data_IF_368712246631
#
_entry.id   IF_368712246631
#
_cell.length_a   1.000
_cell.length_b   1.000
_cell.length_c   1.000
_cell.angle_alpha   90.00
_cell.angle_beta   90.00
_cell.angle_gamma   90.00
#
_symmetry.space_group_name_H-M   'P 1'
#
loop_
_entity.id
_entity.type
_entity.pdbx_description
1 polymer ?
#
# COMPACT_ATOMS: atom_id res chain seq x y z
N UNK A 1 26.36 3.47 -7.40
CA UNK A 1 25.06 3.18 -8.05
C UNK A 1 24.08 4.18 -7.26
N UNK A 2 23.21 4.59 -8.12
CA UNK A 2 22.13 5.51 -7.57
C UNK A 2 21.44 4.63 -6.52
N UNK A 3 21.44 5.22 -5.36
CA UNK A 3 20.88 4.14 -4.01
C UNK A 3 19.51 4.38 -4.37
N UNK A 4 18.51 3.28 -4.66
CA UNK A 4 17.23 3.32 -4.99
C UNK A 4 16.58 3.25 -3.61
N UNK A 5 15.34 4.10 -3.68
CA UNK A 5 15.19 4.89 -2.27
C UNK A 5 13.48 4.72 -2.50
N UNK A 6 12.58 4.11 -1.96
CA UNK A 6 11.10 3.68 -1.82
C UNK A 6 10.96 4.87 -0.34
N UNK A 7 9.86 5.91 -0.88
CA UNK A 7 9.24 6.75 0.62
C UNK A 7 8.05 6.66 0.65
N UNK A 8 7.46 6.20 1.62
CA UNK A 8 5.92 6.26 1.49
C UNK A 8 5.85 8.06 2.69
N UNK A 9 4.80 8.50 2.31
CA UNK A 9 5.05 10.36 2.76
C UNK A 9 3.30 10.12 3.82
N UNK A 10 3.43 10.02 5.17
CA UNK A 10 2.30 9.83 5.90
C UNK A 10 2.42 11.59 6.06
N UNK A 11 1.42 11.85 5.40
CA UNK A 11 1.41 13.71 5.23
C UNK A 11 0.10 13.99 6.87
N UNK A 12 -0.65 13.29 7.42
CA UNK A 12 -1.52 13.82 8.07
C UNK A 12 -2.02 12.04 8.68
N UNK A 13 -2.22 12.01 10.16
CA UNK A 13 -3.53 10.91 10.84
C UNK A 13 -4.74 11.64 11.00
N UNK A 14 -5.02 12.38 10.19
CA UNK A 14 -6.88 12.84 10.05
C UNK A 14 -7.06 12.37 9.27
N UNK A 15 -8.40 11.91 9.52
CA UNK A 15 -9.33 11.05 8.65
C UNK A 15 -10.56 11.05 8.71
N UNK A 16 -11.19 11.59 7.08
CA UNK A 16 -12.92 11.88 7.24
C UNK A 16 -13.45 10.10 7.12
N UNK A 17 -12.63 9.31 7.09
CA UNK A 17 -13.48 7.96 7.48
C UNK A 17 -13.39 7.38 8.73
N UNK A 18 -14.20 6.41 8.48
CA UNK A 18 -13.99 5.45 10.48
C UNK A 18 -14.13 4.15 10.20
N UNK A 19 -12.72 3.69 9.21
CA UNK A 19 -12.52 2.30 8.50
C UNK A 19 -12.41 1.13 10.12
N UNK A 20 -13.04 -0.28 10.10
CA UNK A 20 -13.26 -1.43 10.67
C UNK A 20 -11.87 -1.72 10.81
N UNK A 21 -10.98 -1.64 9.84
CA UNK A 21 -9.71 -2.13 9.95
C UNK A 21 -8.14 -1.14 10.10
N UNK A 22 -8.77 0.18 10.36
CA UNK A 22 -7.96 1.04 10.81
C UNK A 22 -8.20 2.00 11.63
N UNK A 23 -7.58 2.39 13.09
CA UNK A 23 -8.18 3.35 14.31
C UNK A 23 -7.68 4.29 14.64
N UNK A 24 -6.67 4.47 12.75
CA UNK A 24 -5.96 6.14 12.59
C UNK A 24 -7.11 7.10 12.91
N UNK A 25 -8.07 7.66 12.47
CA UNK A 25 -8.95 8.30 13.01
C UNK A 25 -9.15 8.64 14.58
N UNK A 26 -8.79 7.65 15.36
CA UNK A 26 -9.71 7.68 16.80
C UNK A 26 -8.78 8.81 17.31
N UNK A 27 -7.38 9.05 17.01
CA UNK A 27 -6.12 10.00 17.86
C UNK A 27 -5.94 10.44 17.01
N UNK A 28 -5.96 11.67 15.90
CA UNK A 28 -5.95 11.92 14.85
C UNK A 28 -4.75 13.34 15.08
N UNK A 29 -3.79 13.76 13.90
CA UNK A 29 -3.15 14.72 14.37
C UNK A 29 -3.62 15.95 14.27
N UNK A 30 -3.37 17.25 15.20
CA UNK A 30 -3.48 18.28 15.08
C UNK A 30 -2.82 19.01 13.41
N UNK A 31 -3.49 20.18 12.91
CA UNK A 31 -2.68 20.42 12.02
C UNK A 31 -1.34 21.84 12.35
N UNK A 32 -1.44 21.50 13.25
CA UNK A 32 0.34 22.74 13.57
C UNK A 32 1.54 21.47 14.22
N UNK A 33 0.71 20.25 14.26
CA UNK A 33 1.84 19.22 14.61
C UNK A 33 2.22 18.47 13.31
N UNK A 34 1.59 18.36 11.78
CA UNK A 34 2.27 17.98 11.23
C UNK A 34 3.15 18.38 10.54
N UNK A 35 4.02 17.63 9.69
CA UNK A 35 5.04 17.96 9.12
C UNK A 35 4.76 19.15 8.18
N UNK A 36 5.71 20.13 7.63
CA UNK A 36 5.68 21.37 7.00
C UNK A 36 6.61 20.70 5.60
N UNK A 37 6.31 21.74 4.48
CA UNK A 37 6.73 21.70 3.73
C UNK A 37 8.09 21.71 3.20
N UNK A 38 9.05 22.50 4.48
CA UNK A 38 10.31 23.20 4.39
C UNK A 38 11.17 21.84 4.81
N UNK A 39 10.21 20.57 5.82
CA UNK A 39 10.70 19.32 6.24
C UNK A 39 10.33 18.70 5.03
N UNK A 40 9.65 18.66 4.25
CA UNK A 40 9.43 17.65 3.10
C UNK A 40 10.85 18.19 2.14
N UNK A 41 10.90 19.48 2.23
CA UNK A 41 11.98 19.51 0.92
C UNK A 41 13.48 18.92 1.49
N UNK A 42 13.31 18.80 2.96
CA UNK A 42 14.50 17.71 3.47
C UNK A 42 14.57 16.04 2.75
N UNK A 43 13.91 15.88 2.12
CA UNK A 43 13.52 14.17 1.56
C UNK A 43 14.64 14.17 0.36
N UNK A 44 15.73 13.07 0.72
CA UNK A 44 16.46 12.67 -0.32
C UNK A 44 15.58 12.39 -1.85
N UNK A 45 16.30 12.09 -2.87
CA UNK A 45 15.95 11.51 -4.03
C UNK A 45 15.76 10.22 -4.14
N UNK A 46 14.41 10.08 -4.54
CA UNK A 46 13.36 8.78 -4.55
C UNK A 46 12.88 8.60 -6.05
N UNK A 47 13.30 6.89 -5.96
CA UNK A 47 12.95 6.34 -7.03
C UNK A 47 11.02 6.18 -6.74
N UNK A 48 10.77 6.19 -6.32
CA UNK A 48 8.75 6.05 -6.08
C UNK A 48 8.51 6.61 -4.42
N UNK A 49 7.60 7.68 -5.05
CA UNK A 49 7.10 8.22 -3.58
C UNK A 49 5.30 7.65 -3.63
N UNK A 50 5.39 6.99 -2.04
CA UNK A 50 3.94 6.82 -2.08
C UNK A 50 3.18 8.26 -1.29
N UNK A 51 2.56 9.59 -1.61
CA UNK A 51 2.07 10.00 -0.50
C UNK A 51 0.33 9.35 0.06
N UNK A 52 0.21 9.53 1.29
CA UNK A 52 -0.44 8.69 2.07
C UNK A 52 -1.49 9.87 3.24
N UNK A 53 -2.09 8.99 4.32
CA UNK A 53 -1.88 9.40 5.33
C UNK A 53 -3.44 9.26 6.07
N UNK A 54 -3.91 9.30 7.30
CA UNK A 54 -5.17 9.48 7.31
C UNK A 54 -6.01 9.35 6.05
N UNK A 55 -6.75 10.29 5.68
CA UNK A 55 -6.39 10.79 3.96
C UNK A 55 -5.78 12.12 4.13
N UNK A 56 -5.15 11.77 2.56
CA UNK A 56 -4.13 13.28 2.69
C UNK A 56 -4.76 14.53 2.03
N UNK A 57 -5.78 13.98 1.47
CA UNK A 57 -7.26 15.21 0.49
C UNK A 57 -7.69 15.96 1.75
N UNK A 58 -7.15 15.69 3.19
CA UNK A 58 -7.98 16.61 4.66
C UNK A 58 -6.99 17.72 4.08
N UNK A 59 -5.21 17.85 3.57
CA UNK A 59 -4.58 18.78 4.19
C UNK A 59 -5.03 19.92 2.73
N UNK A 60 -4.50 20.82 3.55
CA UNK A 60 -4.76 22.47 2.66
C UNK A 60 -4.13 21.98 1.60
N UNK A 61 -3.09 22.57 2.10
CA UNK A 61 -1.47 22.27 0.96
C UNK A 61 -0.76 21.06 0.15
N UNK A 62 -2.05 20.11 0.03
CA UNK A 62 -1.27 19.13 -0.77
C UNK A 62 -0.78 19.26 -1.72
N UNK A 63 -1.11 20.26 -2.63
CA UNK A 63 -0.65 20.07 -4.09
C UNK A 63 0.75 21.09 -4.02
N UNK A 64 0.91 21.71 -2.86
CA UNK A 64 2.50 21.99 -2.81
C UNK A 64 3.47 21.06 -2.39
N UNK A 65 2.72 19.94 -1.54
CA UNK A 65 3.34 18.77 -0.77
C UNK A 65 3.22 18.14 -2.43
N UNK A 66 2.48 17.59 -3.13
CA UNK A 66 2.95 17.24 -4.54
C UNK A 66 4.19 17.82 -5.33
N UNK A 67 3.66 18.96 -5.39
CA UNK A 67 4.98 19.54 -6.38
C UNK A 67 6.62 19.62 -5.80
N UNK A 68 6.79 19.72 -4.74
CA UNK A 68 8.07 19.44 -3.64
C UNK A 68 8.28 17.60 -3.87
N UNK A 69 7.59 17.10 -3.68
CA UNK A 69 8.02 15.56 -3.41
C UNK A 69 8.35 15.09 -5.32
N UNK A 70 7.67 15.93 -6.43
CA UNK A 70 7.51 15.74 -7.68
C UNK A 70 9.56 15.97 -8.21
N UNK A 71 10.11 17.22 -7.80
CA UNK A 71 11.57 16.90 -7.76
C UNK A 71 12.69 16.13 -7.19
N UNK A 72 11.50 15.36 -6.29
CA UNK A 72 12.55 14.40 -5.58
C UNK A 72 12.36 13.00 -6.03
N UNK A 73 10.92 12.55 -6.74
CA UNK A 73 10.53 11.02 -6.85
C UNK A 73 10.62 10.84 -8.31
N UNK A 74 11.06 10.06 -8.93
CA UNK A 74 11.01 9.60 -10.25
C UNK A 74 9.46 8.92 -10.85
N UNK A 75 8.68 8.94 -9.45
CA UNK A 75 7.28 8.43 -9.31
C UNK A 75 6.42 8.00 -8.31
N UNK A 76 5.25 8.98 -8.82
CA UNK A 76 4.65 9.58 -7.16
C UNK A 76 3.19 8.32 -7.57
N UNK A 77 2.84 7.81 -6.22
CA UNK A 77 0.90 7.16 -6.62
C UNK A 77 0.90 8.36 -4.93
N UNK A 78 -0.66 8.45 -5.18
CA UNK A 78 -1.26 8.78 -3.68
C UNK A 78 -2.46 7.98 -3.62
N UNK A 79 -2.76 7.78 -1.97
CA UNK A 79 -3.30 6.83 -1.81
C UNK A 79 -4.86 7.55 -1.27
N UNK A 80 -5.68 7.10 -1.17
CA UNK A 80 -6.65 8.27 -0.91
C UNK A 80 -8.41 7.70 -1.31
N UNK A 81 -9.38 8.07 0.22
CA UNK A 81 -10.47 6.87 0.09
C UNK A 81 -11.24 7.59 -0.97
N UNK A 82 -10.73 8.73 -1.89
CA UNK A 82 -11.82 9.19 -3.06
C UNK A 82 -12.81 10.11 -2.53
N UNK A 83 -13.12 10.73 -1.38
CA UNK A 83 -13.91 11.80 -0.17
C UNK A 83 -13.77 12.71 -1.31
N UNK A 84 -12.86 13.74 -1.34
CA UNK A 84 -12.53 14.77 -1.99
C UNK A 84 -12.42 14.66 -3.10
N UNK A 85 -13.60 14.67 -4.16
CA UNK A 85 -13.32 14.53 -5.48
C UNK A 85 -12.94 15.75 -6.53
N UNK A 86 -13.61 16.59 -6.25
CA UNK A 86 -13.04 18.17 -6.70
C UNK A 86 -11.96 18.37 -6.55
N UNK A 87 -11.58 18.26 -5.06
CA UNK A 87 -9.70 18.38 -4.82
C UNK A 87 -8.82 17.15 -5.24
N UNK A 88 -9.09 16.13 -5.79
CA UNK A 88 -8.69 15.02 -6.39
C UNK A 88 -8.54 15.24 -7.56
N UNK A 89 -9.43 15.51 -8.26
CA UNK A 89 -9.60 15.77 -9.86
C UNK A 89 -8.79 16.98 -10.10
N UNK A 90 -9.12 18.15 -9.80
CA UNK A 90 -8.02 18.96 -9.54
C UNK A 90 -6.47 19.31 -9.50
N UNK A 91 -6.22 18.36 -8.80
CA UNK A 91 -4.74 18.45 -8.15
C UNK A 91 -4.49 17.65 -9.70
N UNK A 92 -4.83 16.72 -9.91
CA UNK A 92 -4.51 15.56 -10.86
C UNK A 92 -4.59 15.94 -12.44
N UNK A 93 -5.37 17.37 -12.81
CA UNK A 93 -5.66 17.77 -13.95
C UNK A 93 -4.10 19.00 -14.19
N UNK A 94 -3.54 19.02 -12.71
CA UNK A 94 -2.72 19.82 -13.34
C UNK A 94 -0.75 18.88 -12.90
N UNK A 95 -1.13 18.04 -12.35
CA UNK A 95 -0.39 16.69 -12.34
C UNK A 95 -0.66 15.55 -13.10
N UNK A 96 -0.66 15.62 -14.11
CA UNK A 96 -1.37 14.48 -15.19
C UNK A 96 -0.13 13.52 -14.87
N UNK A 97 1.02 13.51 -14.82
CA UNK A 97 1.79 12.40 -14.89
C UNK A 97 2.37 11.57 -13.31
N UNK A 98 1.20 12.10 -12.34
CA UNK A 98 1.77 10.90 -11.16
C UNK A 98 0.33 9.86 -11.03
N UNK A 99 0.19 8.90 -9.83
CA UNK A 99 -0.74 7.78 -10.41
C UNK A 99 -1.21 8.18 -8.65
N UNK A 100 -3.19 7.33 -9.25
CA UNK A 100 -3.72 7.50 -7.63
C UNK A 100 -4.39 5.58 -7.42
N UNK A 101 -4.44 5.36 -6.21
CA UNK A 101 -5.19 4.34 -5.70
C UNK A 101 -6.40 4.83 -5.12
N UNK A 102 -7.90 4.56 -5.45
CA UNK A 102 -8.82 4.78 -4.58
C UNK A 102 -9.09 3.93 -4.08
N UNK A 103 -8.95 4.01 -2.87
CA UNK A 103 -9.44 2.68 -2.12
C UNK A 103 -11.55 2.19 -2.12
N UNK A 104 -10.82 1.10 -2.53
CA UNK A 104 -12.57 0.35 -2.71
C UNK A 104 -12.50 -0.92 -1.84
N UNK A 105 -13.22 -1.03 -1.31
CA UNK A 105 -12.85 -2.43 -0.11
C UNK A 105 -14.03 -3.37 -0.79
N UNK A 106 -14.74 -3.34 -1.96
CA UNK A 106 -15.78 -4.22 -2.04
C UNK A 106 -16.94 -3.74 -3.33
N UNK A 107 -17.72 -4.48 -3.46
CA UNK A 107 -18.89 -4.29 -3.57
C UNK A 107 -20.09 -2.99 -2.79
N UNK A 108 -20.90 -2.03 -2.89
CA UNK A 108 -21.32 -1.20 -2.05
C UNK A 108 -21.53 -0.99 -0.87
N UNK A 109 -22.37 -2.02 -0.78
CA UNK A 109 -22.39 -2.62 0.83
C UNK A 109 -21.28 -3.16 1.88
N UNK A 110 -20.43 -3.85 1.14
CA UNK A 110 -18.91 -4.19 1.47
C UNK A 110 -18.11 -2.99 2.24
N UNK A 111 -18.06 -2.36 0.75
CA UNK A 111 -17.00 -1.07 0.83
C UNK A 111 -17.34 -0.07 2.01
N UNK A 112 -18.91 0.35 2.14
CA UNK A 112 -19.13 1.46 3.12
C UNK A 112 -19.59 1.13 4.15
N UNK A 113 -19.71 0.09 4.21
CA UNK A 113 -20.07 -0.96 6.03
C UNK A 113 -18.33 -0.77 6.62
N UNK A 114 -17.45 -1.36 5.88
CA UNK A 114 -16.05 -1.25 6.07
C UNK A 114 -15.10 0.05 6.24
N UNK A 115 -15.38 0.73 5.05
CA UNK A 115 -14.79 2.04 5.16
C UNK A 115 -15.48 3.13 6.22
N UNK A 116 -17.27 2.79 6.71
CA UNK A 116 -17.23 3.80 7.83
C UNK A 116 -18.00 4.86 6.37
N UNK A 117 -17.96 5.17 5.35
CA UNK A 117 -18.27 6.11 4.59
C UNK A 117 -19.86 6.09 3.92
N UNK A 118 -20.45 6.74 4.18
CA UNK A 118 -22.03 5.95 3.28
C UNK A 118 -21.49 6.69 2.24
N UNK A 119 -22.26 6.53 0.70
CA UNK A 119 -22.34 5.54 -0.36
C UNK A 119 -20.33 6.01 -1.22
N UNK A 120 -19.70 5.57 -0.07
CA UNK A 120 -18.25 5.41 -0.47
C UNK A 120 -17.70 5.22 -2.18
N UNK A 121 -18.48 3.39 -2.01
CA UNK A 121 -18.05 3.18 -3.13
C UNK A 121 -18.15 4.02 -4.93
N UNK A 122 -20.23 3.93 -4.61
CA UNK A 122 -20.25 5.33 -6.04
C UNK A 122 -19.03 6.81 -5.89
N UNK A 123 -18.97 7.38 -5.28
CA UNK A 123 -18.15 8.45 -4.97
C UNK A 123 -16.83 8.06 -5.39
N UNK A 124 -16.07 6.95 -4.83
CA UNK A 124 -15.00 6.35 -5.53
C UNK A 124 -15.22 6.14 -6.97
N UNK A 125 -15.69 5.36 -7.25
CA UNK A 125 -16.53 4.94 -8.84
C UNK A 125 -16.01 5.85 -9.58
N UNK A 126 -17.13 7.12 -9.23
CA UNK A 126 -17.08 8.38 -10.12
C UNK A 126 -15.95 9.38 -9.70
N UNK A 127 -15.17 9.02 -8.97
CA UNK A 127 -14.15 9.87 -9.01
C UNK A 127 -12.64 8.89 -9.99
N UNK A 128 -12.91 7.99 -9.90
CA UNK A 128 -12.23 7.44 -10.98
C UNK A 128 -12.51 7.38 -12.81
N UNK A 129 -13.81 7.14 -12.57
CA UNK A 129 -14.20 7.60 -13.79
C UNK A 129 -13.87 8.84 -14.62
N UNK A 130 -14.37 9.72 -13.99
CA UNK A 130 -13.61 11.30 -13.76
C UNK A 130 -12.26 11.59 -13.97
N UNK A 131 -11.32 11.38 -13.68
CA UNK A 131 -9.70 11.13 -14.24
C UNK A 131 -9.64 10.43 -15.13
N UNK A 132 -10.02 9.37 -14.97
CA UNK A 132 -9.89 8.55 -16.81
C UNK A 132 -10.54 9.44 -17.79
N UNK A 133 -11.73 9.79 -17.48
CA UNK A 133 -12.45 11.07 -18.73
C UNK A 133 -11.36 12.32 -19.07
N UNK A 134 -10.61 12.70 -17.81
CA UNK A 134 -9.69 13.49 -17.81
C UNK A 134 -8.11 13.31 -18.68
N UNK A 135 -8.10 11.91 -19.01
CA UNK A 135 -6.40 11.26 -19.60
C UNK A 135 -5.45 11.19 -18.64
N UNK A 136 -6.09 10.76 -17.49
CA UNK A 136 -5.01 10.41 -16.23
C UNK A 136 -4.88 9.13 -16.53
N UNK A 137 -3.74 8.10 -16.91
CA UNK A 137 -3.55 6.89 -16.64
C UNK A 137 -3.04 5.70 -15.91
N UNK A 138 -2.53 6.60 -14.81
CA UNK A 138 -2.52 5.64 -13.47
C UNK A 138 -3.01 5.41 -12.69
N UNK A 139 -4.45 5.22 -12.74
CA UNK A 139 -5.73 5.29 -12.10
C UNK A 139 -6.23 3.73 -11.90
N UNK A 140 -6.12 3.51 -10.61
CA UNK A 140 -6.95 2.18 -9.87
C UNK A 140 -7.81 2.08 -8.27
N UNK A 141 -8.03 1.07 -8.38
CA UNK A 141 -8.52 0.57 -6.73
C UNK A 141 -7.71 -0.33 -6.07
N UNK A 142 -7.66 0.27 -4.67
CA UNK A 142 -7.08 -0.32 -3.87
C UNK A 142 -7.94 -1.11 -3.05
N UNK A 143 -8.15 -2.36 -2.51
CA UNK A 143 -9.19 -3.55 -1.87
C UNK A 143 -7.79 -4.21 -0.38
N UNK A 144 -8.25 -3.60 0.60
CA UNK A 144 -7.79 -4.79 1.61
C UNK A 144 -8.67 -6.01 1.91
N UNK A 145 -8.20 -6.96 1.38
CA UNK A 145 -9.40 -7.85 1.39
C UNK A 145 -9.24 -9.04 2.68
N UNK A 146 -10.08 -8.84 3.06
CA UNK A 146 -10.81 -9.53 4.83
C UNK A 146 -12.01 -10.20 4.69
N UNK A 147 -12.30 -11.12 5.61
CA UNK A 147 -13.62 -12.29 5.67
C UNK A 147 -14.93 -11.18 5.50
N UNK A 148 -14.44 -10.05 5.82
CA UNK A 148 -16.05 -9.41 5.45
C UNK A 148 -16.18 -8.78 3.81
N UNK A 149 -15.15 -8.41 3.23
CA UNK A 149 -15.43 -8.62 1.58
C UNK A 149 -14.40 -9.46 0.78
N UNK A 150 -14.27 -10.98 0.67
CA UNK A 150 -13.65 -11.25 0.22
C UNK A 150 -14.54 -12.11 -1.04
N UNK A 151 -15.37 -12.16 -1.00
CA UNK A 151 -16.98 -12.46 -1.94
C UNK A 151 -16.50 -11.60 -3.41
N UNK A 152 -16.13 -10.06 -2.77
CA UNK A 152 -16.34 -9.50 -3.63
C UNK A 152 -15.05 -9.37 -4.38
N UNK A 153 -13.83 -9.51 -4.09
CA UNK A 153 -12.67 -9.53 -4.58
C UNK A 153 -12.43 -9.66 -6.18
N UNK A 154 -13.15 -10.65 -6.77
CA UNK A 154 -13.33 -10.84 -8.05
C UNK A 154 -14.20 -10.14 -9.14
N UNK A 155 -15.18 -9.53 -8.06
CA UNK A 155 -16.10 -8.61 -9.34
C UNK A 155 -15.76 -7.35 -9.10
N UNK A 156 -15.01 -7.05 -7.95
CA UNK A 156 -13.98 -5.94 -8.45
C UNK A 156 -12.71 -5.89 -9.09
N UNK A 157 -12.05 -6.80 -8.92
CA UNK A 157 -11.12 -6.79 -9.67
C UNK A 157 -11.30 -7.14 -11.35
N UNK A 158 -12.59 -7.96 -11.52
CA UNK A 158 -13.37 -7.84 -13.05
C UNK A 158 -13.46 -6.02 -13.15
N UNK A 159 -14.27 -5.30 -12.26
CA UNK A 159 -14.97 -4.42 -12.94
C UNK A 159 -13.08 -2.92 -13.35
N UNK A 160 -12.34 -3.55 -12.50
CA UNK A 160 -11.16 -2.74 -12.81
C UNK A 160 -10.78 -3.08 -14.07
N UNK A 161 -10.92 -4.18 -14.26
CA UNK A 161 -9.68 -4.62 -15.39
C UNK A 161 -10.63 -4.38 -16.73
N UNK A 162 -12.05 -4.28 -16.63
CA UNK A 162 -12.70 -4.11 -17.48
C UNK A 162 -12.55 -2.27 -18.38
N UNK A 163 -12.36 -1.25 -16.75
CA UNK A 163 -12.21 -0.22 -17.08
C UNK A 163 -10.62 0.00 -17.10
N UNK A 164 -10.07 -0.59 -17.42
CA UNK A 164 -8.45 -0.82 -18.13
C UNK A 164 -7.35 -0.29 -17.02
N UNK A 165 -7.85 -0.22 -15.40
CA UNK A 165 -7.46 0.48 -14.29
C UNK A 165 -6.98 -0.74 -13.27
N UNK A 166 -5.47 0.10 -12.59
CA UNK A 166 -4.94 -0.89 -12.01
C UNK A 166 -5.42 -0.92 -10.33
N UNK A 167 -5.20 -2.34 -10.32
CA UNK A 167 -5.67 -3.23 -9.18
C UNK A 167 -5.14 -3.67 -7.73
N UNK A 168 -4.76 -2.87 -6.82
CA UNK A 168 -3.67 -3.15 -5.73
C UNK A 168 -4.83 -3.71 -4.70
N UNK A 169 -3.73 -4.81 -4.22
CA UNK A 169 -4.18 -6.07 -2.88
C UNK A 169 -3.71 -5.95 -2.07
N UNK A 170 -4.21 -5.73 -0.92
CA UNK A 170 -4.04 -5.97 0.68
C UNK A 170 -4.37 -6.96 1.25
N UNK A 171 -4.34 -7.26 2.45
CA UNK A 171 -5.03 -7.88 3.51
C UNK A 171 -4.51 -6.88 4.96
N UNK A 172 -5.58 -7.83 5.75
CA UNK A 172 -5.43 -7.04 7.24
C UNK A 172 -4.28 -7.16 7.69
N UNK A 173 -3.87 -5.88 8.47
CA UNK A 173 -2.22 -5.52 8.95
C UNK A 173 -2.29 -4.66 10.78
N UNK A 174 -2.04 -5.44 11.85
CA UNK A 174 -1.67 -5.20 12.65
C UNK A 174 -0.43 -4.10 13.11
N UNK A 175 -0.80 -2.74 13.61
CA UNK A 175 1.00 -1.96 13.53
C UNK A 175 0.42 -1.04 14.38
N UNK A 176 1.86 -0.12 14.85
CA UNK A 176 1.55 1.04 15.48
C UNK A 176 0.47 2.27 14.46
N UNK A 177 1.10 2.07 13.26
CA UNK A 177 1.10 2.87 11.99
C UNK A 177 -1.07 3.01 11.57
N UNK A 178 -1.77 1.69 11.89
CA UNK A 178 -2.98 1.67 11.56
C UNK A 178 -3.71 1.83 13.22
N UNK A 179 -3.26 1.71 14.42
CA UNK A 179 -3.29 2.11 15.29
C UNK A 179 -4.32 0.64 15.91
N UNK A 180 -4.11 0.01 15.66
CA UNK A 180 -4.74 -1.48 15.12
C UNK A 180 -3.96 -2.82 15.32
N UNK A 181 -4.60 -3.11 16.22
CA UNK A 181 -3.94 -4.42 17.16
C UNK A 181 -4.73 -5.75 17.00
N UNK A 182 -6.29 -5.85 16.97
CA UNK A 182 -7.44 -6.81 16.90
C UNK A 182 -7.74 -7.23 16.03
N UNK A 183 -7.17 -6.82 14.60
CA UNK A 183 -7.50 -7.42 13.37
C UNK A 183 -7.77 -8.77 13.14
N UNK A 184 -7.94 -9.46 13.17
CA UNK A 184 -8.20 -11.19 12.94
C UNK A 184 -8.95 -11.54 11.42
N UNK A 185 -8.47 -12.44 10.77
CA UNK A 185 -8.91 -13.21 9.82
C UNK A 185 -9.23 -14.58 10.16
N UNK A 186 -11.13 -15.37 10.74
CA UNK A 186 -11.32 -16.14 11.14
C UNK A 186 -11.42 -16.98 10.22
N UNK A 187 -12.19 -16.86 9.32
CA UNK A 187 -11.84 -17.78 8.25
C UNK A 187 -11.50 -17.79 6.95
N UNK A 188 -10.24 -17.87 7.42
CA UNK A 188 -8.78 -17.76 6.28
C UNK A 188 -8.84 -19.07 5.12
N UNK A 189 -10.22 -19.75 5.39
CA UNK A 189 -10.12 -20.31 3.83
C UNK A 189 -10.80 -19.96 2.79
N UNK A 190 -12.04 -19.33 2.99
CA UNK A 190 -12.28 -17.84 2.20
C UNK A 190 -11.84 -17.11 1.47
N UNK A 191 -11.09 -16.26 2.68
CA UNK A 191 -9.74 -15.56 1.75
C UNK A 191 -8.87 -15.53 1.05
N UNK A 192 -8.72 -17.43 1.44
CA UNK A 192 -7.61 -18.04 0.40
C UNK A 192 -8.26 -17.92 -0.65
N UNK A 193 -9.42 -18.62 -0.99
CA UNK A 193 -9.98 -19.10 -2.01
C UNK A 193 -10.45 -17.97 -2.84
N UNK A 194 -10.78 -16.61 -2.59
CA UNK A 194 -10.71 -15.41 -2.72
C UNK A 194 -9.19 -15.03 -3.87
N UNK A 195 -8.50 -15.08 -2.80
CA UNK A 195 -7.08 -14.52 -3.31
C UNK A 195 -6.97 -16.01 -4.30
N UNK A 196 -7.00 -16.98 -4.27
CA UNK A 196 -6.68 -18.43 -5.42
C UNK A 196 -7.71 -17.98 -6.60
N UNK A 197 -8.68 -17.58 -6.88
CA UNK A 197 -9.11 -17.28 -7.69
C UNK A 197 -8.84 -16.07 -8.57
N UNK A 198 -8.43 -15.09 -7.86
CA UNK A 198 -7.91 -14.37 -8.76
C UNK A 198 -6.06 -14.26 -9.08
N UNK A 199 -5.49 -15.21 -8.27
CA UNK A 199 -4.01 -15.58 -9.14
C UNK A 199 -4.59 -16.71 -10.01
N UNK A 200 -5.13 -17.33 -9.83
CA UNK A 200 -5.73 -18.39 -11.31
C UNK A 200 -5.82 -17.15 -12.89
N UNK A 201 -6.92 -16.26 -12.58
CA UNK A 201 -7.38 -15.54 -13.33
C UNK A 201 -5.96 -14.40 -14.00
N UNK A 202 -5.38 -14.02 -13.15
CA UNK A 202 -3.80 -13.36 -13.48
C UNK A 202 -2.96 -13.83 -13.93
N UNK A 203 -3.02 -15.20 -14.05
CA UNK A 203 -2.67 -16.31 -14.56
C UNK A 203 -2.84 -16.89 -15.88
N UNK A 204 -3.72 -16.66 -15.94
CA UNK A 204 -4.57 -16.78 -17.48
C UNK A 204 -4.51 -15.55 -18.51
N UNK A 205 -4.13 -14.43 -17.49
CA UNK A 205 -3.77 -13.45 -18.88
C UNK A 205 -2.39 -13.21 -19.82
N UNK A 206 -2.28 -12.65 -20.68
CA UNK A 206 -1.26 -12.41 -21.81
C UNK A 206 -0.20 -11.63 -20.75
N UNK A 207 -0.88 -11.30 -20.10
CA UNK A 207 -0.09 -9.79 -19.65
C UNK A 207 1.13 -10.18 -18.12
N UNK A 208 2.42 -10.15 -18.71
CA UNK A 208 3.58 -10.52 -17.84
C UNK A 208 3.55 -9.63 -16.40
N UNK A 209 3.00 -8.58 -16.52
CA UNK A 209 2.89 -7.45 -15.19
C UNK A 209 1.55 -8.25 -14.31
N UNK A 210 0.49 -8.53 -15.04
CA UNK A 210 -0.47 -9.25 -14.34
C UNK A 210 0.20 -10.82 -13.74
N UNK A 211 0.94 -11.52 -14.20
CA UNK A 211 1.64 -12.64 -13.83
C UNK A 211 2.49 -12.52 -12.48
N UNK A 212 3.24 -11.52 -12.40
CA UNK A 212 3.56 -11.05 -11.07
C UNK A 212 3.03 -11.04 -10.02
N UNK A 213 1.29 -10.04 -10.64
CA UNK A 213 0.72 -9.90 -9.42
C UNK A 213 0.21 -11.23 -9.04
N UNK A 214 0.20 -12.07 -10.26
CA UNK A 214 -0.15 -13.33 -9.09
C UNK A 214 0.70 -13.68 -8.36
N UNK A 215 2.27 -13.91 -8.43
CA UNK A 215 2.74 -14.14 -7.53
C UNK A 215 2.79 -13.19 -5.89
N UNK A 216 2.60 -11.87 -5.90
CA UNK A 216 2.21 -11.17 -4.82
C UNK A 216 0.87 -11.70 -4.09
N UNK A 217 -0.02 -11.98 -4.85
CA UNK A 217 -1.16 -12.20 -4.53
C UNK A 217 -1.41 -13.86 -3.63
N UNK A 218 -0.13 -14.83 -4.10
CA UNK A 218 -0.09 -16.37 -3.59
C UNK A 218 0.62 -15.73 -2.42
N UNK A 219 1.63 -14.72 -2.38
CA UNK A 219 2.12 -14.35 -0.71
C UNK A 219 1.29 -13.91 -0.26
N UNK A 220 0.34 -13.38 -0.33
CA UNK A 220 -0.60 -12.58 0.49
C UNK A 220 -1.78 -14.23 1.36
N UNK A 221 -1.79 -14.84 0.36
CA UNK A 221 -2.31 -16.06 0.92
C UNK A 221 -1.09 -16.76 2.14
N UNK A 222 -0.40 -16.51 1.40
CA UNK A 222 0.99 -17.09 2.66
C UNK A 222 0.93 -16.53 3.88
N UNK A 223 0.75 -15.00 3.72
CA UNK A 223 0.99 -14.27 5.00
C UNK A 223 -0.29 -14.44 5.83
N UNK A 224 -1.58 -14.46 5.20
CA UNK A 224 -2.88 -15.34 6.01
C UNK A 224 -2.71 -16.04 7.20
N UNK A 225 -1.63 -17.33 6.20
CA UNK A 225 -1.49 -18.59 7.28
C UNK A 225 -0.49 -17.85 8.66
N UNK A 226 0.28 -17.04 8.12
CA UNK A 226 1.07 -16.88 8.81
C UNK A 226 2.59 -17.52 8.89
N UNK A 227 2.90 -17.95 6.89
CA UNK A 227 4.08 -18.10 7.42
C UNK A 227 5.36 -17.73 6.62
N UNK A 228 6.37 -17.82 7.18
CA UNK A 228 7.42 -17.19 6.99
C UNK A 228 7.10 -16.47 5.35
N UNK A 229 7.93 -14.98 5.10
CA UNK A 229 7.94 -14.82 3.83
C UNK A 229 8.57 -15.55 2.38
N UNK A 230 8.07 -15.14 1.69
CA UNK A 230 8.73 -15.90 0.51
C UNK A 230 9.60 -15.10 -0.20
N UNK A 231 10.23 -13.92 0.18
CA UNK A 231 10.93 -13.06 0.00
C UNK A 231 11.79 -12.38 1.28
N UNK A 232 12.73 -11.72 0.94
CA UNK A 232 12.92 -11.09 2.08
C UNK A 232 12.71 -9.80 2.03
N UNK A 233 12.71 -9.11 3.33
CA UNK A 233 12.09 -7.71 4.03
C UNK A 233 13.96 -6.71 3.60
N UNK A 234 13.50 -5.79 2.66
CA UNK A 234 15.15 -5.03 2.75
C UNK A 234 14.14 -3.08 2.97
N UNK A 235 13.21 -3.28 3.69
CA UNK A 235 12.41 -2.16 4.73
C UNK A 235 14.31 -2.02 5.54
N UNK A 236 13.66 -0.49 5.79
CA UNK A 236 15.12 0.38 6.43
C UNK A 236 15.78 0.78 5.75
N UNK A 237 16.46 -0.31 4.54
CA UNK A 237 17.67 -0.06 3.55
C UNK A 237 17.08 0.46 2.38
N UNK A 238 16.37 0.36 1.86
CA UNK A 238 16.05 0.62 0.24
C UNK A 238 14.71 1.58 0.96
N UNK A 239 14.19 1.33 1.71
CA UNK A 239 12.50 2.02 2.23
C UNK A 239 12.38 2.33 3.63
N UNK A 240 11.33 3.47 3.01
CA UNK A 240 10.95 4.27 5.04
C UNK A 240 10.18 4.44 4.84
N UNK A 241 9.38 5.11 5.93
CA UNK A 241 8.41 5.95 6.05
C UNK A 241 8.80 7.31 6.87
N UNK A 242 8.04 8.82 5.81
CA UNK A 242 7.78 9.89 6.40
C UNK A 242 6.20 10.09 7.90
N UNK A 243 6.62 9.74 9.03
CA UNK A 243 5.23 10.41 9.43
C UNK A 243 4.96 11.81 9.95
N UNK A 244 3.74 11.93 10.32
CA UNK A 244 3.34 13.52 10.23
C UNK A 244 4.42 14.19 11.41
N UNK A 245 4.50 13.55 11.72
CA UNK A 245 5.48 14.47 13.47
C UNK A 245 6.97 14.61 12.94
N UNK A 246 6.76 14.11 11.64
CA UNK A 246 8.56 14.36 11.33
C UNK A 246 9.66 13.55 11.13
N UNK A 247 9.06 11.95 11.89
CA UNK A 247 9.58 11.04 12.18
C UNK A 247 10.43 9.86 10.86
N UNK A 248 11.52 9.99 10.94
CA UNK A 248 12.12 8.91 9.53
C UNK A 248 11.76 7.45 10.37
N UNK A 249 10.39 6.65 9.97
CA UNK A 249 10.68 5.32 10.40
C UNK A 249 10.97 3.75 9.25
N UNK A 250 11.31 2.82 9.96
CA UNK A 250 11.55 1.87 8.79
C UNK A 250 10.67 0.99 8.09
N UNK A 251 9.75 1.09 8.46
CA UNK A 251 8.07 0.86 7.93
C UNK A 251 7.38 1.09 8.72
N UNK A 252 5.66 0.57 7.77
CA UNK A 252 4.75 0.82 8.86
C UNK A 252 4.23 -0.22 9.43
N UNK A 253 4.97 -1.73 9.22
CA UNK A 253 4.44 -2.74 9.64
C UNK A 253 4.42 -3.60 11.16
N UNK A 254 5.61 -2.71 12.21
CA UNK A 254 6.47 -2.87 13.25
C UNK A 254 5.26 -2.65 14.23
N UNK A 255 5.01 -3.75 15.05
CA UNK A 255 4.20 -3.75 16.42
C UNK A 255 4.77 -1.99 17.19
N UNK A 256 5.63 -1.46 17.18
CA UNK A 256 6.17 -0.34 18.22
C UNK A 256 6.61 0.63 16.74
N UNK A 257 6.33 1.56 17.09
CA UNK A 257 6.54 2.68 16.25
C UNK A 257 8.49 2.89 16.92
N UNK A 258 9.08 2.84 15.80
CA UNK A 258 11.00 2.87 15.78
C UNK A 258 11.10 3.89 15.24
N UNK A 259 11.69 5.00 15.93
CA UNK A 259 12.51 6.29 14.88
C UNK A 259 13.35 6.02 14.52
N UNK A 260 14.16 6.13 13.52
CA UNK A 260 15.42 6.31 12.90
C UNK A 260 15.91 7.58 13.52
N UNK A 261 15.43 8.76 13.63
CA UNK A 261 15.71 10.52 13.63
C UNK A 261 14.36 11.11 13.25
N UNK A 262 14.27 12.63 13.72
CA UNK A 262 13.52 13.46 13.32
C UNK A 262 14.17 14.58 11.97
N UNK A 263 12.95 14.31 11.10
CA UNK A 263 13.31 15.41 9.99
C UNK A 263 13.29 16.93 10.20
N UNK A 264 12.53 17.19 11.40
CA UNK A 264 12.37 18.68 11.48
C UNK A 264 13.93 19.61 12.52
N UNK A 265 14.48 18.38 12.84
CA UNK A 265 15.77 18.82 13.78
C UNK A 265 16.68 18.33 13.02
N UNK A 266 17.12 17.41 12.27
CA UNK A 266 18.10 17.14 11.87
C UNK A 266 17.90 16.75 9.92
N UNK A 267 19.08 16.87 9.56
CA UNK A 267 18.85 16.61 7.79
C UNK A 267 18.95 15.19 7.56
N UNK A 268 18.09 14.39 6.30
CA UNK A 268 18.38 13.50 5.98
C UNK A 268 19.29 12.25 6.35
N UNK A 269 20.55 12.54 5.88
CA UNK A 269 22.35 12.74 6.14
C UNK A 269 22.69 12.42 7.47
N UNK A 270 22.60 13.01 8.47
CA UNK A 270 22.29 12.56 9.86
C UNK A 270 21.06 11.91 10.38
N UNK A 271 20.29 11.79 10.19
CA UNK A 271 19.20 10.49 10.24
C UNK A 271 19.68 9.24 9.84
N UNK A 272 19.85 9.01 8.85
CA UNK A 272 20.05 7.92 7.71
C UNK A 272 21.46 7.20 7.89
N UNK A 273 22.60 8.01 8.45
CA UNK A 273 23.61 7.52 8.65
C UNK A 273 23.88 7.03 10.35
N UNK A 274 22.80 7.63 11.07
CA UNK A 274 23.31 7.67 12.95
C UNK A 274 23.21 6.30 13.43
N UNK A 275 23.75 6.56 14.50
CA UNK A 275 23.81 4.78 15.24
C UNK A 275 22.10 4.22 15.34
N UNK A 276 21.51 5.55 15.59
CA UNK A 276 20.18 5.24 15.89
C UNK A 276 19.34 4.22 14.68
N UNK A 277 20.13 5.01 13.32
CA UNK A 277 19.29 4.48 12.15
C UNK A 277 19.42 2.80 11.66
N UNK A 278 21.45 3.11 12.93
CA UNK A 278 22.04 1.63 12.36
C UNK A 278 21.03 0.35 12.87
N UNK A 279 20.73 0.79 14.89
CA UNK A 279 19.79 0.18 15.66
C UNK A 279 18.81 -0.32 14.81
N UNK A 280 18.07 0.36 14.60
CA UNK A 280 16.34 0.60 14.25
C UNK A 280 16.26 -0.57 12.74
N UNK A 281 17.70 -0.67 11.68
CA UNK A 281 18.00 -1.75 10.64
C UNK A 281 18.11 -2.79 11.69
N UNK A 282 18.87 -3.23 12.67
CA UNK A 282 19.62 -4.22 12.99
C UNK A 282 18.14 -5.29 13.73
N UNK A 283 17.59 -4.39 14.32
CA UNK A 283 15.66 -4.42 14.79
C UNK A 283 14.85 -5.02 13.86
N UNK A 284 14.72 -4.49 12.08
CA UNK A 284 13.98 -4.93 11.23
C UNK A 284 14.63 -5.81 11.01
N UNK A 285 16.12 -6.11 10.76
CA UNK A 285 16.83 -7.45 10.16
C UNK A 285 15.56 -9.35 11.13
N UNK A 286 15.41 -8.45 11.99
CA UNK A 286 15.24 -10.07 13.18
C UNK A 286 13.86 -9.61 13.42
N UNK A 287 12.78 -9.12 12.38
CA UNK A 287 11.52 -8.64 12.32
C UNK A 287 10.81 -10.45 12.11
N UNK A 288 9.88 -10.48 12.75
CA UNK A 288 8.95 -11.54 12.75
C UNK A 288 7.85 -11.17 12.28
N UNK A 289 7.31 -10.52 11.55
CA UNK A 289 5.96 -9.83 11.57
C UNK A 289 5.22 -10.76 10.09
N UNK A 290 6.32 -11.51 9.70
CA UNK A 290 5.82 -11.66 8.20
C UNK A 290 5.21 -11.17 6.75
N UNK A 291 4.95 -9.57 7.17
CA UNK A 291 3.97 -9.27 6.50
C UNK A 291 4.42 -8.98 4.83
N UNK A 292 3.49 -9.05 4.21
CA UNK A 292 3.42 -8.95 2.46
C UNK A 292 2.92 -7.68 2.00
N UNK A 293 3.06 -6.77 2.30
CA UNK A 293 2.84 -5.14 2.10
C UNK A 293 3.43 -4.91 0.82
N UNK A 294 2.84 -4.52 -0.19
CA UNK A 294 3.70 -4.20 -1.64
C UNK A 294 4.48 -3.06 -1.69
N UNK A 295 4.93 -2.18 -0.73
CA UNK A 295 5.89 -1.60 -0.55
C UNK A 295 7.02 -2.50 -0.07
N UNK A 296 7.32 -3.36 0.38
CA UNK A 296 8.46 -4.01 0.91
C UNK A 296 8.89 -5.05 -0.21
N UNK A 297 7.46 -5.60 -0.92
CA UNK A 297 7.09 -6.94 -1.58
C UNK A 297 8.02 -6.56 -2.99
N UNK A 298 7.33 -5.12 -3.59
CA UNK A 298 7.40 -5.41 -5.09
C UNK A 298 9.24 -4.73 -5.32
N UNK A 299 9.77 -4.14 -4.28
CA UNK A 299 11.36 -3.90 -4.69
C UNK A 299 11.82 -5.46 -4.55
N UNK A 300 11.77 -6.47 -3.28
CA UNK A 300 12.28 -7.40 -2.96
C UNK A 300 12.28 -8.28 -4.03
N UNK A 301 10.54 -8.15 -5.03
CA UNK A 301 10.71 -8.86 -6.60
C UNK A 301 11.32 -8.58 -7.31
N UNK A 302 11.64 -7.35 -7.37
CA UNK A 302 13.05 -7.14 -8.88
C UNK A 302 14.04 -7.53 -8.01
N UNK A 303 14.79 -7.25 -6.44
CA UNK A 303 15.74 -7.80 -6.59
C UNK A 303 15.96 -9.15 -6.60
N UNK A 304 14.98 -10.21 -6.21
CA UNK A 304 15.34 -11.55 -5.94
C UNK A 304 14.25 -11.86 -7.43
N UNK A 305 13.99 -11.40 -8.55
CA UNK A 305 13.45 -11.65 -9.63
C UNK A 305 13.12 -12.83 -10.24
N UNK A 306 14.29 -14.11 -10.17
CA UNK A 306 14.50 -15.11 -10.41
C UNK A 306 13.44 -16.32 -9.84
N UNK A 307 13.00 -15.70 -8.66
CA UNK A 307 12.23 -16.31 -7.56
C UNK A 307 10.64 -16.25 -7.54
N UNK A 308 10.24 -15.20 -8.13
CA UNK A 308 8.61 -14.94 -8.87
C UNK A 308 8.91 -15.71 -10.04
N UNK A 309 9.85 -15.33 -11.36
CA UNK A 309 9.81 -16.03 -12.64
C UNK A 309 9.66 -17.52 -12.42
N UNK A 310 10.39 -18.28 -11.90
CA UNK A 310 10.69 -19.54 -11.92
C UNK A 310 8.85 -20.11 -11.35
N UNK A 311 8.45 -19.41 -10.12
CA UNK A 311 6.80 -20.17 -9.94
C UNK A 311 6.06 -19.68 -10.91
N UNK A 312 5.95 -18.59 -11.85
CA UNK A 312 5.51 -17.88 -12.80
C UNK A 312 4.91 -18.70 -13.41
N UNK A 313 6.94 -19.60 -14.55
CA UNK A 313 7.01 -20.50 -15.35
C UNK A 313 6.25 -21.69 -14.61
N UNK A 314 6.67 -22.33 -13.62
CA UNK A 314 5.87 -23.43 -13.44
C UNK A 314 4.69 -23.65 -13.13
N UNK A 315 3.91 -22.19 -12.67
CA UNK A 315 2.56 -22.51 -12.70
C UNK A 315 1.74 -22.08 -14.02
N UNK A 316 2.40 -21.26 -14.88
CA UNK A 316 1.97 -21.30 -16.66
C UNK A 316 2.12 -22.60 -17.39
N UNK A 317 3.20 -23.22 -17.47
CA UNK A 317 3.69 -24.81 -17.62
C UNK A 317 2.17 -25.26 -17.26
N UNK A 318 2.50 -25.83 -15.81
CA UNK A 318 1.15 -26.67 -15.18
C UNK A 318 -0.19 -26.56 -15.77
N UNK A 319 -0.30 -25.33 -16.02
CA UNK A 319 -1.74 -24.98 -16.04
C UNK A 319 -2.86 -24.81 -15.02
N UNK A 320 -2.66 -24.58 -13.71
CA UNK A 320 -3.36 -24.93 -12.61
C UNK A 320 -2.31 -24.53 -11.63
N UNK A 321 -3.07 -23.80 -10.59
CA UNK A 321 -2.71 -23.25 -9.23
C UNK A 321 -4.30 -24.15 -8.33
N UNK A 322 -3.44 -24.46 -6.97
CA UNK A 322 -4.31 -24.53 -6.01
C UNK A 322 -3.29 -24.01 -5.24
N UNK A 323 -3.69 -23.15 -3.89
CA UNK A 323 -3.08 -22.53 -2.77
C UNK A 323 -2.84 -23.72 -1.82
N UNK A 324 -3.69 -24.71 -1.80
CA UNK A 324 -3.69 -26.13 -0.18
C UNK A 324 -2.38 -26.61 -1.23
N UNK A 325 -1.71 -26.98 -1.94
CA UNK A 325 -0.39 -27.98 -2.91
C UNK A 325 0.88 -26.89 -2.60
N UNK A 326 0.30 -25.30 -2.26
CA UNK A 326 1.41 -24.51 -2.08
C UNK A 326 1.82 -23.89 -0.82
N UNK A 327 0.39 -23.85 0.13
CA UNK A 327 0.83 -23.03 1.02
C UNK A 327 1.04 -23.78 2.36
N UNK A 328 2.21 -24.10 3.34
CA UNK A 328 1.91 -24.43 4.35
C UNK A 328 1.10 -24.24 5.63
N UNK A 329 0.11 -25.79 5.98
CA UNK A 329 -1.10 -25.36 6.75
C UNK A 329 -2.25 -25.08 6.50
N UNK A 330 -2.42 -24.94 5.02
CA UNK A 330 -3.86 -25.00 4.17
C UNK A 330 -4.70 -26.14 4.42
N UNK A 331 -3.64 -27.38 4.20
CA UNK A 331 -4.50 -29.24 4.52
C UNK A 331 -4.75 -29.08 5.79
N UNK A 332 -4.93 -28.46 6.91
CA UNK A 332 -5.14 -28.54 7.91
C UNK A 332 -6.67 -27.60 8.58
#
# INVERSE_FOLDING_TARGET
MKDTLYGSIIVTYRCNAKCTMCDCFNDPTRPEEEISLKTIEKLPNLTFANITGGEPFIRKDIEEIVSIIKEKAERIVISSNGYFSERIISLFKKHPDIGIRISIEGLPKSNDTIRGIKDGFDRGLRTLLRLVDAGIKDVGFGMTVQEGNAQDLIDLYNLSDHMGMEFATATLHNSFYFRKTDNVINNKEDVAMAFEDLVKKLLKSKSPKKWFRAYFNHGLINYIYGNPRLLPCDMARNGFFLDPFGDILPCNGMEQKMSMGNLNTHTWEEIWNSEQARSVRASVKKCTRNCWMIGSVAPAMRENITVPLKWIAAHKLKGHYCYKDEIRGADK
#
